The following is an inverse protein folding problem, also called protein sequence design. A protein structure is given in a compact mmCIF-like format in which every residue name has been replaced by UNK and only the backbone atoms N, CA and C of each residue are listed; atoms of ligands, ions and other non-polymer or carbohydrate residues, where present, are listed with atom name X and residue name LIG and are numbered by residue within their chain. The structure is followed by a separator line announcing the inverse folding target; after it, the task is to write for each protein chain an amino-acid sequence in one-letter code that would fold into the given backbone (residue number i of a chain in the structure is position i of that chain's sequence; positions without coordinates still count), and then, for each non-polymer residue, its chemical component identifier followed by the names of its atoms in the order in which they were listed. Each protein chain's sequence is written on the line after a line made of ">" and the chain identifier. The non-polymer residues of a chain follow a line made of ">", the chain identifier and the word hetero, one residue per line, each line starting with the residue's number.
data_IF_757904930649
#
_entry.id   IF_757904930649
#
_cell.length_a   1.000
_cell.length_b   1.000
_cell.length_c   1.000
_cell.angle_alpha   90.00
_cell.angle_beta   90.00
_cell.angle_gamma   90.00
#
_symmetry.space_group_name_H-M   'P 1'
#
loop_
_entity.id
_entity.type
_entity.pdbx_description
1 polymer ?
#
# COMPACT_ATOMS: atom_id res chain seq x y z
N UNK A 1 -3.22 13.45 7.93
CA UNK A 1 -2.77 12.99 6.54
C UNK A 1 -1.30 13.56 6.08
N UNK A 2 -1.75 14.99 5.85
CA UNK A 2 -0.63 15.72 5.61
C UNK A 2 0.52 15.68 6.96
N UNK A 3 0.44 16.30 7.62
CA UNK A 3 1.40 15.60 9.09
C UNK A 3 1.63 14.77 9.38
N UNK A 4 1.22 13.74 9.52
CA UNK A 4 1.91 12.18 9.44
C UNK A 4 2.84 12.04 7.78
N UNK A 5 2.98 12.21 6.89
CA UNK A 5 3.65 11.90 6.01
C UNK A 5 4.71 13.27 5.97
N UNK A 6 4.52 14.50 6.09
CA UNK A 6 5.45 15.18 6.90
C UNK A 6 6.09 14.51 7.46
N UNK A 7 5.71 14.12 8.95
CA UNK A 7 6.29 14.04 9.75
C UNK A 7 7.11 12.77 9.69
N UNK A 8 7.12 12.11 8.82
CA UNK A 8 7.49 10.47 8.72
C UNK A 8 8.74 10.78 7.82
N UNK A 9 8.28 11.15 6.24
CA UNK A 9 9.06 11.03 5.58
C UNK A 9 10.54 12.28 5.23
N UNK A 10 9.47 13.53 6.04
CA UNK A 10 10.00 14.60 5.61
C UNK A 10 10.89 15.16 7.00
N UNK A 11 10.65 14.32 8.15
CA UNK A 11 11.01 14.49 9.00
C UNK A 11 10.24 16.53 9.88
N UNK A 12 9.30 17.12 9.68
CA UNK A 12 9.08 18.22 9.46
C UNK A 12 7.55 18.25 10.40
N UNK A 13 7.10 19.47 10.43
CA UNK A 13 5.67 19.40 11.23
C UNK A 13 5.33 20.47 10.21
N UNK A 14 3.62 19.81 10.36
CA UNK A 14 2.70 20.35 9.49
C UNK A 14 1.58 21.39 10.23
N UNK A 15 1.81 22.66 9.78
CA UNK A 15 0.54 23.31 10.05
C UNK A 15 -0.27 23.69 8.94
N UNK A 16 -1.77 23.35 9.06
CA UNK A 16 -2.97 23.65 8.07
C UNK A 16 -4.13 24.06 8.50
N UNK A 17 -5.52 24.47 7.62
CA UNK A 17 -6.32 24.64 8.06
C UNK A 17 -7.29 22.91 8.23
N UNK A 18 -7.84 23.23 9.41
CA UNK A 18 -8.29 21.81 9.66
C UNK A 18 -9.84 21.50 9.53
N UNK A 19 -10.21 20.54 8.99
CA UNK A 19 -11.68 20.19 9.00
C UNK A 19 -12.12 19.59 10.24
N UNK A 20 -13.35 19.83 10.70
CA UNK A 20 -13.94 19.24 11.40
C UNK A 20 -14.25 17.75 11.58
N UNK A 21 -14.38 16.92 12.62
CA UNK A 21 -13.92 15.61 12.13
C UNK A 21 -15.59 15.24 13.23
N UNK A 22 -16.21 13.84 13.29
CA UNK A 22 -17.18 13.30 13.93
C UNK A 22 -16.45 13.50 15.31
N UNK A 23 -17.30 12.79 16.63
CA UNK A 23 -16.45 12.88 17.66
C UNK A 23 -15.55 11.18 17.83
N UNK A 24 -15.62 10.31 16.58
CA UNK A 24 -15.13 9.09 16.81
C UNK A 24 -13.28 9.52 15.76
N UNK A 25 -13.74 11.01 14.94
CA UNK A 25 -12.23 10.87 14.82
C UNK A 25 -11.90 10.86 13.29
N UNK A 26 -12.92 9.68 12.78
CA UNK A 26 -12.46 9.01 11.65
C UNK A 26 -13.35 9.58 10.50
N UNK A 27 -14.09 9.98 10.78
CA UNK A 27 -14.54 11.15 9.38
C UNK A 27 -14.92 12.55 9.57
N UNK A 28 -14.74 13.00 8.65
CA UNK A 28 -14.76 14.68 8.10
C UNK A 28 -16.38 14.86 8.03
N UNK A 29 -16.48 16.30 8.67
CA UNK A 29 -18.30 16.73 8.77
C UNK A 29 -18.47 17.75 7.89
N UNK A 30 -17.36 18.09 7.29
CA UNK A 30 -17.28 19.18 6.13
C UNK A 30 -17.24 20.20 6.20
N UNK A 31 -17.53 20.37 7.41
CA UNK A 31 -17.05 21.94 8.08
C UNK A 31 -15.21 21.85 8.24
N UNK A 32 -15.34 23.69 8.42
CA UNK A 32 -13.93 23.78 8.67
C UNK A 32 -14.07 24.40 10.15
N UNK A 33 -13.12 23.67 11.06
CA UNK A 33 -12.78 23.83 12.16
C UNK A 33 -12.08 24.57 12.95
N UNK A 34 -10.96 24.97 12.17
CA UNK A 34 -10.10 26.66 12.42
C UNK A 34 -9.61 26.61 10.74
N UNK A 35 -9.20 27.99 10.69
CA UNK A 35 -8.98 28.66 8.93
C UNK A 35 -7.59 29.35 9.49
N UNK A 36 -6.48 28.73 8.62
CA UNK A 36 -5.27 29.62 8.77
C UNK A 36 -4.82 30.37 7.68
N UNK A 37 -5.13 31.87 7.47
CA UNK A 37 -5.02 32.49 6.98
C UNK A 37 -4.37 33.86 7.45
N UNK A 38 -3.92 34.67 6.62
CA UNK A 38 -3.39 36.11 7.21
C UNK A 38 -2.03 35.46 8.68
N UNK A 39 -2.61 36.75 9.85
CA UNK A 39 -2.11 36.92 10.49
C UNK A 39 -1.79 35.32 11.80
N UNK A 40 -2.80 34.61 11.58
CA UNK A 40 -3.23 33.29 11.60
C UNK A 40 -1.86 32.25 11.55
N UNK A 41 -1.23 32.87 10.26
CA UNK A 41 -0.43 32.00 10.34
C UNK A 41 1.15 32.06 10.78
N UNK A 42 1.65 33.80 11.01
CA UNK A 42 2.33 33.97 11.74
C UNK A 42 2.41 32.99 13.07
N UNK A 43 1.02 33.20 13.69
CA UNK A 43 1.42 33.00 15.35
C UNK A 43 1.29 31.49 15.11
N UNK A 44 0.81 30.19 14.18
CA UNK A 44 1.09 29.25 14.09
C UNK A 44 2.97 28.86 14.16
N UNK A 45 3.25 29.91 12.83
CA UNK A 45 4.82 30.00 13.01
C UNK A 45 5.45 30.33 14.00
N UNK A 46 5.07 31.14 14.53
CA UNK A 46 5.76 31.63 16.56
C UNK A 46 5.87 30.48 17.39
N UNK A 47 4.69 29.99 17.34
CA UNK A 47 4.59 28.79 18.25
C UNK A 47 4.75 27.72 17.69
N UNK A 48 5.80 27.15 17.04
CA UNK A 48 6.24 26.17 16.60
C UNK A 48 7.98 26.34 16.69
N UNK A 49 8.43 27.98 16.47
CA UNK A 49 9.57 28.05 16.72
C UNK A 49 9.52 28.85 18.17
N UNK A 50 8.39 28.55 19.34
CA UNK A 50 8.71 29.31 20.62
C UNK A 50 10.01 28.70 21.44
N UNK A 51 11.20 27.98 20.89
CA UNK A 51 12.08 28.22 21.69
C UNK A 51 13.32 28.95 21.27
N UNK A 52 12.96 29.95 20.62
CA UNK A 52 13.91 31.18 19.96
C UNK A 52 14.60 30.62 18.57
N UNK A 53 14.25 30.07 17.79
CA UNK A 53 15.03 29.57 16.77
C UNK A 53 14.30 30.56 15.50
N UNK A 54 14.88 31.34 14.52
CA UNK A 54 14.00 32.16 13.79
C UNK A 54 13.96 30.60 12.39
N UNK A 55 12.62 30.64 11.73
CA UNK A 55 12.93 29.88 10.37
C UNK A 55 13.46 30.26 9.51
N UNK A 56 14.39 28.85 8.85
CA UNK A 56 15.65 29.69 7.67
C UNK A 56 14.67 29.99 6.41
N UNK A 57 13.36 29.81 6.60
CA UNK A 57 13.41 30.20 4.60
C UNK A 57 11.78 30.21 4.91
N UNK A 58 10.87 30.99 4.16
CA UNK A 58 9.25 30.70 3.80
C UNK A 58 9.37 31.13 2.46
N UNK A 59 8.47 30.88 1.89
CA UNK A 59 7.98 30.55 1.02
C UNK A 59 6.11 31.11 0.53
N UNK A 60 6.27 31.88 0.30
CA UNK A 60 4.41 32.62 0.00
C UNK A 60 4.72 33.32 -1.54
N UNK A 61 3.52 33.51 -1.73
CA UNK A 61 2.76 33.74 -3.45
C UNK A 61 1.84 34.90 -3.13
N UNK A 62 0.93 34.78 -2.12
CA UNK A 62 0.03 35.63 -1.91
C UNK A 62 0.50 36.79 -0.46
N UNK A 63 -0.59 37.99 -0.70
CA UNK A 63 -0.15 39.48 0.64
C UNK A 63 -0.49 38.78 1.91
N UNK A 64 -1.38 37.70 2.16
CA UNK A 64 -1.82 36.71 3.26
C UNK A 64 -0.47 35.93 3.97
N UNK A 65 0.61 36.04 3.12
CA UNK A 65 2.06 34.81 3.75
C UNK A 65 2.91 35.67 3.86
N UNK A 66 2.49 37.57 3.90
CA UNK A 66 3.68 38.65 3.66
C UNK A 66 3.96 38.75 5.16
N UNK A 67 3.14 38.53 6.20
CA UNK A 67 3.16 38.86 7.65
C UNK A 67 4.20 37.40 8.42
N UNK A 68 4.04 36.32 7.99
CA UNK A 68 5.00 35.26 8.44
C UNK A 68 5.91 34.94 7.77
N UNK A 69 6.25 35.30 6.38
CA UNK A 69 7.41 35.31 5.30
C UNK A 69 8.23 36.40 6.42
N UNK A 70 7.96 37.66 6.86
CA UNK A 70 8.80 38.78 7.50
C UNK A 70 9.40 38.19 8.52
N UNK A 71 8.95 36.79 8.95
CA UNK A 71 9.79 36.06 10.43
C UNK A 71 10.81 34.90 9.70
N UNK A 72 10.83 35.03 8.57
CA UNK A 72 11.80 33.67 8.03
C UNK A 72 13.44 34.73 7.37
N UNK A 73 14.49 33.74 8.00
CA UNK A 73 15.52 34.07 7.19
C UNK A 73 15.54 34.85 5.86
N UNK A 74 15.22 33.50 5.07
CA UNK A 74 15.42 33.85 3.55
C UNK A 74 14.20 33.50 3.17
N UNK A 75 14.25 33.97 1.64
CA UNK A 75 12.52 34.03 1.18
C UNK A 75 12.51 32.57 -0.32
N UNK A 76 13.53 31.96 -0.32
CA UNK A 76 13.50 31.04 -1.55
C UNK A 76 14.01 29.63 -0.73
N UNK A 77 13.66 28.55 -1.10
CA UNK A 77 14.33 27.09 -0.73
C UNK A 77 14.62 26.50 -2.00
N UNK A 78 15.90 25.68 -1.40
CA UNK A 78 16.46 24.64 -2.37
C UNK A 78 15.26 23.82 -2.67
N UNK A 79 15.40 22.93 -3.93
CA UNK A 79 14.29 21.63 -4.34
C UNK A 79 15.12 20.81 -3.32
N UNK A 80 14.56 20.30 -2.26
CA UNK A 80 14.67 18.71 -1.76
C UNK A 80 15.43 17.43 -2.46
N UNK A 81 16.22 17.33 -3.03
CA UNK A 81 16.63 15.96 -3.98
C UNK A 81 16.02 14.35 -3.14
N UNK A 82 16.05 13.38 -3.85
CA UNK A 82 14.87 12.58 -3.35
C UNK A 82 16.04 11.65 -2.55
N UNK A 83 16.88 11.90 -2.73
CA UNK A 83 18.22 11.08 -1.82
C UNK A 83 18.44 11.95 -0.09
N UNK A 84 17.66 12.76 0.32
CA UNK A 84 17.54 13.77 1.27
C UNK A 84 15.82 12.74 1.69
N UNK A 85 15.41 12.42 1.29
CA UNK A 85 14.14 11.49 2.02
C UNK A 85 14.54 10.78 3.14
N UNK A 86 13.86 10.48 4.29
CA UNK A 86 13.90 9.45 5.66
C UNK A 86 13.67 8.52 5.14
N UNK A 87 12.72 8.02 3.70
CA UNK A 87 12.16 6.93 3.18
C UNK A 87 11.80 7.21 1.67
N UNK A 88 12.58 6.38 0.85
CA UNK A 88 12.10 6.15 -0.80
C UNK A 88 10.91 5.33 -1.16
N UNK A 89 10.39 4.47 0.06
CA UNK A 89 9.57 3.78 -0.13
C UNK A 89 7.96 3.83 0.15
N UNK A 90 6.98 5.03 -0.48
CA UNK A 90 6.08 5.49 0.08
C UNK A 90 4.83 4.26 0.30
N UNK A 91 4.83 3.27 1.05
CA UNK A 91 3.56 2.97 1.55
C UNK A 91 2.11 3.71 1.64
N UNK A 92 1.47 3.60 0.11
CA UNK A 92 0.07 4.52 0.22
C UNK A 92 -1.49 3.15 1.00
N UNK A 93 -1.50 3.30 2.11
CA UNK A 93 -2.80 3.20 2.45
C UNK A 93 -4.16 3.88 1.75
N UNK A 94 -3.78 4.07 0.58
CA UNK A 94 -4.64 5.05 -0.59
C UNK A 94 -5.01 6.56 0.39
N UNK A 95 -4.03 7.21 -0.67
CA UNK A 95 -4.54 8.76 -1.06
C UNK A 95 -3.20 9.41 -1.55
N UNK A 96 -3.05 10.16 -2.23
CA UNK A 96 -2.88 11.38 -3.18
C UNK A 96 -3.81 11.06 -4.52
N UNK A 97 -5.28 11.46 -4.06
CA UNK A 97 -6.01 11.38 -5.72
C UNK A 97 -5.94 13.21 -6.35
N UNK A 98 -4.99 13.28 -7.23
CA UNK A 98 -5.34 14.49 -7.90
C UNK A 98 -7.00 15.12 -8.21
N UNK A 99 -7.25 16.15 -7.64
CA UNK A 99 -8.68 16.63 -7.70
C UNK A 99 -9.41 16.11 -9.47
N UNK A 100 -10.23 15.42 -8.90
CA UNK A 100 -10.87 15.66 -10.69
C UNK A 100 -11.02 16.18 -11.06
N UNK A 101 -10.95 15.96 -12.25
CA UNK A 101 -12.17 17.14 -13.13
C UNK A 101 -13.52 17.08 -12.77
N UNK A 102 -14.36 18.11 -12.67
CA UNK A 102 -15.52 17.93 -12.61
C UNK A 102 -16.45 17.05 -13.28
N UNK A 103 -16.44 16.35 -14.87
CA UNK A 103 -16.61 15.88 -15.58
C UNK A 103 -16.21 14.43 -14.74
N UNK A 104 -14.82 14.05 -14.77
CA UNK A 104 -14.07 13.18 -14.02
C UNK A 104 -15.04 12.35 -12.58
N UNK A 105 -15.30 13.65 -11.76
CA UNK A 105 -15.86 13.56 -10.56
C UNK A 105 -17.46 12.92 -10.65
N UNK A 106 -18.18 13.80 -11.55
CA UNK A 106 -19.57 13.41 -11.84
C UNK A 106 -19.27 11.98 -12.82
N UNK A 107 -18.66 11.48 -13.61
CA UNK A 107 -18.40 10.17 -14.00
C UNK A 107 -18.60 9.21 -12.71
N UNK A 108 -17.07 9.37 -12.14
CA UNK A 108 -17.29 8.48 -10.76
C UNK A 108 -18.70 8.41 -9.94
N UNK A 109 -19.18 9.74 -9.89
CA UNK A 109 -20.41 9.69 -9.08
C UNK A 109 -21.40 8.92 -9.84
N UNK A 110 -21.89 8.65 -10.86
CA UNK A 110 -22.72 8.35 -11.67
C UNK A 110 -22.78 6.63 -11.78
N UNK A 111 -21.09 6.46 -11.97
CA UNK A 111 -20.25 5.15 -12.44
C UNK A 111 -20.68 4.18 -10.83
N UNK A 112 -20.48 4.93 -9.32
CA UNK A 112 -20.10 4.46 -8.52
C UNK A 112 -21.51 3.39 -8.47
N UNK A 113 -22.69 3.41 -8.07
CA UNK A 113 -24.03 2.93 -8.43
C UNK A 113 -23.54 0.94 -8.65
N UNK A 114 -23.26 1.62 -10.39
CA UNK A 114 -22.68 0.15 -11.42
C UNK A 114 -21.53 -0.25 -10.58
N UNK A 115 -20.70 0.00 -10.42
CA UNK A 115 -19.43 -0.57 -9.96
C UNK A 115 -19.57 -0.80 -8.35
N UNK A 116 -20.67 -0.62 -7.76
CA UNK A 116 -21.15 -1.32 -6.23
C UNK A 116 -21.75 -2.56 -6.11
N UNK A 117 -22.89 -2.48 -7.60
CA UNK A 117 -23.64 -3.66 -7.95
C UNK A 117 -22.83 -4.70 -8.37
N UNK A 118 -22.28 -4.64 -9.53
CA UNK A 118 -20.76 -5.20 -9.90
C UNK A 118 -20.14 -6.39 -9.11
N UNK A 119 -19.41 -5.00 -7.89
CA UNK A 119 -18.12 -5.63 -6.74
C UNK A 119 -19.66 -6.21 -6.18
N UNK A 120 -20.59 -5.86 -5.67
CA UNK A 120 -21.54 -7.01 -4.86
C UNK A 120 -21.81 -8.02 -5.28
N UNK A 121 -21.64 -8.38 -6.92
CA UNK A 121 -22.23 -9.86 -7.27
C UNK A 121 -21.05 -10.37 -7.22
N UNK A 122 -19.49 -10.31 -7.41
CA UNK A 122 -18.53 -10.60 -7.44
C UNK A 122 -18.36 -11.11 -5.88
N UNK A 123 -18.52 -9.98 -4.84
CA UNK A 123 -17.75 -10.21 -3.74
C UNK A 123 -18.97 -10.94 -2.40
N UNK A 124 -20.53 -11.06 -3.33
CA UNK A 124 -21.32 -11.80 -2.24
C UNK A 124 -20.92 -13.50 -3.20
N UNK A 125 -20.91 -13.69 -4.30
CA UNK A 125 -20.29 -14.24 -4.61
C UNK A 125 -19.16 -15.33 -3.43
N UNK A 126 -19.52 -15.96 -2.43
CA UNK A 126 -18.50 -16.59 -2.05
C UNK A 126 -18.53 -18.37 -3.24
N UNK A 127 -19.25 -18.21 -3.92
CA UNK A 127 -19.64 -19.25 -4.98
C UNK A 127 -17.92 -19.27 -5.89
N UNK A 128 -17.28 -17.99 -5.63
CA UNK A 128 -16.06 -17.78 -6.07
C UNK A 128 -15.23 -18.70 -5.79
N UNK A 129 -14.58 -18.71 -4.42
CA UNK A 129 -13.98 -20.04 -4.24
C UNK A 129 -14.45 -21.08 -4.54
N UNK A 130 -15.64 -21.44 -4.27
CA UNK A 130 -16.28 -22.61 -4.32
C UNK A 130 -16.50 -23.30 -5.96
N UNK A 131 -16.28 -22.16 -6.90
CA UNK A 131 -16.34 -22.71 -8.38
C UNK A 131 -14.97 -22.66 -9.07
N UNK A 132 -14.01 -21.89 -7.87
CA UNK A 132 -12.97 -21.78 -8.31
C UNK A 132 -11.93 -23.09 -9.24
N UNK A 133 -11.71 -23.16 -10.10
CA UNK A 133 -11.04 -24.32 -10.82
C UNK A 133 -10.08 -24.86 -10.33
N UNK A 134 -9.19 -23.43 -9.48
CA UNK A 134 -8.08 -24.00 -8.98
C UNK A 134 -8.35 -23.70 -7.28
N UNK A 135 -8.11 -24.79 -6.36
CA UNK A 135 -7.89 -25.02 -5.13
C UNK A 135 -7.19 -23.86 -4.75
N UNK A 136 -8.03 -22.84 -3.75
CA UNK A 136 -6.91 -22.46 -3.18
C UNK A 136 -7.25 -22.51 -1.71
N UNK A 137 -5.23 -23.24 -1.34
CA UNK A 137 -5.05 -22.57 0.47
C UNK A 137 -4.77 -22.36 0.82
N UNK A 138 -5.16 -21.78 1.81
CA UNK A 138 -4.72 -20.40 2.30
C UNK A 138 -3.40 -20.99 3.47
N UNK A 139 -2.55 -19.94 3.62
CA UNK A 139 -1.41 -20.12 4.31
C UNK A 139 -1.07 -19.78 5.79
N UNK A 140 -1.26 -20.58 6.54
CA UNK A 140 -0.98 -20.16 8.38
C UNK A 140 -0.28 -19.49 8.60
N UNK A 141 0.66 -18.82 8.00
CA UNK A 141 1.83 -18.59 8.57
C UNK A 141 2.79 -19.37 9.74
N UNK A 142 2.96 -20.34 9.57
CA UNK A 142 3.53 -21.31 10.28
C UNK A 142 4.69 -21.99 9.35
N UNK A 143 5.33 -21.65 9.41
CA UNK A 143 6.23 -22.11 8.45
C UNK A 143 6.09 -24.05 7.51
N UNK A 144 6.51 -24.57 8.86
CA UNK A 144 6.41 -26.11 8.94
C UNK A 144 4.73 -26.63 8.61
N UNK A 145 3.87 -25.99 9.29
CA UNK A 145 2.39 -26.44 8.37
C UNK A 145 2.53 -25.50 7.22
N UNK A 146 2.61 -24.80 6.67
CA UNK A 146 3.08 -23.99 5.43
C UNK A 146 3.50 -24.99 4.39
N UNK A 147 4.89 -25.50 4.42
CA UNK A 147 6.02 -26.39 4.12
C UNK A 147 5.19 -27.56 3.91
N UNK A 148 4.60 -28.09 4.99
CA UNK A 148 4.14 -29.45 4.79
C UNK A 148 3.04 -29.63 3.88
N UNK A 149 1.98 -28.38 3.61
CA UNK A 149 0.74 -28.38 3.06
C UNK A 149 1.03 -28.05 1.83
N UNK A 150 2.20 -27.51 1.35
CA UNK A 150 2.37 -27.08 -0.39
C UNK A 150 2.93 -28.10 -1.10
N UNK A 151 3.80 -28.92 0.49
CA UNK A 151 4.49 -30.05 0.35
C UNK A 151 3.36 -31.34 -0.47
N UNK A 152 2.12 -31.25 0.51
CA UNK A 152 0.62 -32.11 -0.15
C UNK A 152 0.50 -31.87 -1.04
N UNK A 153 0.05 -30.59 -1.87
CA UNK A 153 -0.70 -29.87 -2.76
C UNK A 153 0.38 -30.47 -4.03
N UNK A 154 1.85 -30.50 -3.75
CA UNK A 154 2.45 -30.58 -5.09
C UNK A 154 2.36 -32.13 -5.70
N UNK A 155 2.42 -32.92 -4.84
CA UNK A 155 1.76 -34.57 -4.73
C UNK A 155 0.73 -34.77 -5.32
N UNK A 156 -0.21 -34.16 -5.43
CA UNK A 156 -1.14 -33.89 -6.27
C UNK A 156 -0.95 -33.40 -7.52
N UNK A 157 -0.44 -32.18 -7.85
CA UNK A 157 0.12 -31.55 -8.82
C UNK A 157 0.57 -30.02 -8.95
N UNK A 158 0.35 -29.33 -9.87
CA UNK A 158 1.19 -28.03 -10.11
C UNK A 158 0.33 -27.18 -8.84
N UNK A 159 1.26 -26.34 -8.22
CA UNK A 159 0.59 -25.44 -7.16
C UNK A 159 1.56 -24.21 -7.59
N UNK A 160 0.23 -22.95 -7.47
CA UNK A 160 0.72 -21.55 -7.62
C UNK A 160 0.76 -21.13 -6.26
N UNK A 161 2.05 -20.24 -5.79
CA UNK A 161 2.46 -19.65 -4.69
C UNK A 161 2.95 -18.50 -4.82
N UNK A 162 2.24 -17.75 -4.19
CA UNK A 162 2.65 -16.11 -4.06
C UNK A 162 3.37 -15.79 -2.98
N UNK A 163 4.58 -15.68 -3.16
CA UNK A 163 6.04 -15.71 -2.53
C UNK A 163 6.00 -14.06 -1.50
N UNK A 164 5.07 -13.25 -1.85
CA UNK A 164 5.13 -11.69 -1.22
C UNK A 164 4.45 -12.19 -0.32
N UNK A 165 3.21 -12.97 0.13
CA UNK A 165 2.63 -13.74 1.08
C UNK A 165 1.40 -12.60 1.65
N UNK A 166 1.41 -11.48 1.08
CA UNK A 166 0.57 -9.94 0.96
C UNK A 166 0.37 -9.85 -0.36
N UNK A 167 -0.75 -9.18 -0.84
CA UNK A 167 -1.17 -8.71 -2.17
C UNK A 167 -0.32 -6.78 -1.90
N UNK A 168 0.31 -6.90 -2.94
CA UNK A 168 1.26 -5.04 -3.20
C UNK A 168 0.65 -4.84 -4.44
N UNK A 169 0.59 -4.08 -4.94
CA UNK A 169 -0.46 -2.66 -6.07
C UNK A 169 0.29 -1.79 -6.12
N UNK A 170 1.78 -1.31 -5.14
CA UNK A 170 2.58 -0.21 -5.61
C UNK A 170 3.84 -0.84 -6.87
N UNK A 171 4.46 -0.32 -7.62
CA UNK A 171 5.49 -0.90 -8.74
C UNK A 171 6.75 -1.21 -8.08
N UNK A 172 6.79 -1.92 -7.02
CA UNK A 172 7.65 -2.43 -6.14
C UNK A 172 6.77 -3.90 -5.48
N UNK A 173 8.05 -5.27 -5.52
CA UNK A 173 7.80 -6.02 -5.20
C UNK A 173 8.23 -6.37 -3.76
N UNK A 174 7.62 -6.97 -2.90
CA UNK A 174 8.25 -7.23 -1.51
C UNK A 174 8.88 -8.14 -1.56
N UNK A 175 9.92 -8.61 -0.38
CA UNK A 175 10.73 -9.64 -0.09
C UNK A 175 10.00 -10.68 -0.37
N UNK A 176 10.53 -11.84 -1.12
CA UNK A 176 9.59 -13.01 -1.51
C UNK A 176 10.36 -13.87 -0.49
N UNK A 177 9.53 -15.02 0.28
CA UNK A 177 9.36 -16.04 1.01
C UNK A 177 10.63 -16.98 0.20
N UNK A 178 11.44 -17.89 0.77
CA UNK A 178 12.25 -18.29 -0.11
C UNK A 178 11.70 -19.83 0.46
N UNK A 179 10.35 -20.32 1.09
CA UNK A 179 10.08 -21.26 1.10
C UNK A 179 9.98 -22.65 -0.24
N UNK A 180 9.46 -21.80 -1.51
CA UNK A 180 8.86 -22.44 -2.39
C UNK A 180 10.18 -22.63 -3.43
N UNK A 181 11.54 -22.45 -3.03
CA UNK A 181 12.48 -22.80 -3.67
C UNK A 181 13.25 -23.74 -2.95
N UNK A 182 12.93 -23.90 -1.10
CA UNK A 182 13.26 -25.35 -0.58
C UNK A 182 12.23 -26.68 -1.27
N UNK A 183 11.36 -26.44 -1.28
CA UNK A 183 10.00 -27.32 -1.73
C UNK A 183 10.37 -28.51 -2.87
N UNK A 184 10.95 -27.34 -4.50
CA UNK A 184 10.87 -27.78 -5.38
C UNK A 184 12.07 -27.76 -6.57
N UNK A 185 12.35 -28.36 -7.64
CA UNK A 185 13.35 -28.33 -8.08
C UNK A 185 12.93 -27.30 -9.46
N UNK A 186 11.94 -27.45 -9.64
CA UNK A 186 10.69 -26.89 -11.09
C UNK A 186 9.79 -25.78 -10.49
N UNK A 187 10.83 -24.82 -11.35
CA UNK A 187 10.03 -23.31 -10.71
C UNK A 187 10.12 -22.28 -12.14
N UNK A 188 8.49 -22.01 -12.21
CA UNK A 188 7.49 -21.27 -13.18
C UNK A 188 7.61 -19.75 -12.71
N UNK A 189 8.11 -18.66 -12.94
CA UNK A 189 8.29 -17.65 -12.35
C UNK A 189 6.72 -16.98 -13.45
N UNK A 190 5.96 -16.17 -12.53
CA UNK A 190 4.37 -15.66 -13.26
C UNK A 190 4.79 -14.08 -12.80
N UNK A 191 4.48 -12.63 -13.78
CA UNK A 191 4.44 -11.81 -13.44
C UNK A 191 2.80 -11.43 -13.44
N UNK A 192 2.16 -10.81 -12.72
CA UNK A 192 0.69 -10.82 -12.33
C UNK A 192 1.15 -9.27 -11.95
N UNK A 193 0.52 -8.59 -13.17
CA UNK A 193 -0.05 -7.20 -13.06
C UNK A 193 -1.60 -6.41 -13.37
N UNK A 194 -2.10 -6.37 -11.91
CA UNK A 194 -3.37 -5.43 -11.87
C UNK A 194 -3.51 -4.31 -12.16
N UNK A 195 -4.31 -4.55 -13.76
CA UNK A 195 -4.56 -2.97 -14.36
C UNK A 195 -5.64 -2.36 -13.26
N UNK A 196 -5.10 -1.62 -12.86
CA UNK A 196 -6.23 -0.77 -12.19
C UNK A 196 -5.95 0.85 -13.01
N UNK A 197 -7.09 2.07 -13.11
CA UNK A 197 -6.85 3.12 -13.11
C UNK A 197 -7.14 3.82 -12.57
N UNK A 198 -8.73 4.15 -12.28
CA UNK A 198 -8.89 5.52 -11.30
C UNK A 198 -9.09 5.23 -9.85
N UNK A 199 -9.13 3.88 -9.70
CA UNK A 199 -9.80 2.81 -8.41
C UNK A 199 -8.72 2.12 -7.58
N UNK A 200 -7.58 2.51 -6.86
CA UNK A 200 -6.90 1.80 -5.95
C UNK A 200 -7.49 1.15 -4.56
N UNK A 201 -7.56 -0.16 -5.13
CA UNK A 201 -8.00 -1.24 -3.80
C UNK A 201 -6.98 -1.35 -2.89
N UNK A 202 -6.55 -0.69 -2.10
CA UNK A 202 -5.89 -0.97 -0.80
C UNK A 202 -6.58 -0.38 0.71
N UNK A 203 -7.27 -1.27 1.38
CA UNK A 203 -7.97 -0.98 2.28
C UNK A 203 -6.86 -1.66 3.49
N UNK A 204 -5.82 -1.72 3.79
CA UNK A 204 -5.17 -1.90 5.36
C UNK A 204 -5.15 -1.52 5.79
N UNK A 205 -5.78 -0.14 6.52
CA UNK A 205 -6.75 0.22 7.71
C UNK A 205 -8.29 0.18 7.65
N UNK A 206 -8.22 -0.41 6.31
CA UNK A 206 -10.43 -0.62 5.93
C UNK A 206 -10.86 -1.76 6.15
N UNK A 207 -11.94 -1.60 5.90
CA UNK A 207 -12.60 -2.86 5.57
C UNK A 207 -12.18 -4.02 4.35
N UNK A 208 -11.00 -4.88 4.25
CA UNK A 208 -10.34 -5.99 2.91
C UNK A 208 -11.70 -5.64 2.20
N UNK A 209 -12.86 -6.41 3.05
CA UNK A 209 -13.99 -6.69 1.28
C UNK A 209 -13.99 -5.59 0.30
N UNK A 210 -13.38 -4.36 0.63
CA UNK A 210 -13.82 -2.85 -0.46
C UNK A 210 -12.50 -3.39 -1.58
N UNK A 211 -11.60 -3.60 -0.70
CA UNK A 211 -10.79 -3.90 -2.14
C UNK A 211 -10.97 -4.44 -3.66
N UNK A 212 -11.57 -5.67 -3.87
CA UNK A 212 -12.15 -6.34 -4.71
C UNK A 212 -13.55 -5.14 -5.07
N UNK A 213 -14.24 -4.40 -4.54
CA UNK A 213 -15.44 -3.15 -4.66
C UNK A 213 -14.35 -2.15 -5.57
N UNK A 214 -13.30 -1.75 -5.36
CA UNK A 214 -12.42 -0.06 -5.86
C UNK A 214 -12.15 -0.50 -7.25
N UNK A 215 -11.03 -2.31 -6.73
CA UNK A 215 -10.76 -3.08 -8.24
C UNK A 215 -11.92 -2.95 -9.47
N UNK A 216 -12.92 -3.53 -9.14
CA UNK A 216 -13.88 -3.65 -10.13
C UNK A 216 -14.66 -2.25 -10.45
N UNK A 217 -14.43 -1.27 -9.57
CA UNK A 217 -14.90 0.27 -9.92
C UNK A 217 -14.26 0.75 -11.39
N UNK A 218 -13.08 0.06 -11.56
CA UNK A 218 -12.28 0.50 -12.63
C UNK A 218 -13.02 0.63 -13.98
N UNK A 219 -13.32 1.47 -15.12
CA UNK A 219 -14.10 0.87 -16.52
C UNK A 219 -13.41 -0.13 -16.90
N UNK A 220 -11.48 -0.38 -16.58
CA UNK A 220 -11.42 -1.45 -17.33
C UNK A 220 -10.45 -2.55 -16.54
N UNK A 221 -10.94 -3.17 -15.79
CA UNK A 221 -10.45 -4.02 -14.70
C UNK A 221 -9.74 -4.90 -15.36
N UNK A 222 -8.47 -5.24 -15.37
CA UNK A 222 -8.24 -6.62 -15.83
C UNK A 222 -6.60 -7.02 -15.02
N UNK A 223 -6.34 -8.49 -15.36
CA UNK A 223 -5.11 -9.01 -14.48
C UNK A 223 -3.96 -9.15 -15.95
N UNK A 224 -2.98 -9.16 -15.94
CA UNK A 224 -2.46 -9.19 -17.02
C UNK A 224 -1.43 -10.19 -16.51
N UNK A 225 -1.03 -11.61 -17.33
CA UNK A 225 -0.28 -12.44 -16.69
C UNK A 225 0.56 -12.44 -17.62
N UNK A 226 1.79 -12.82 -17.30
CA UNK A 226 3.11 -13.41 -17.70
C UNK A 226 3.68 -14.43 -17.30
N UNK A 227 3.37 -15.40 -17.90
CA UNK A 227 4.38 -16.77 -18.13
C UNK A 227 6.17 -16.85 -18.51
N UNK A 228 7.11 -16.83 -17.66
CA UNK A 228 8.13 -16.70 -17.83
C UNK A 228 9.15 -17.98 -17.97
N UNK A 229 9.96 -18.55 -18.62
CA UNK A 229 10.56 -19.39 -18.96
C UNK A 229 10.61 -20.25 -17.42
N UNK A 230 10.82 -21.27 -17.27
CA UNK A 230 11.19 -21.88 -16.08
C UNK A 230 12.64 -21.96 -15.73
N UNK A 231 13.21 -22.08 -14.47
CA UNK A 231 14.49 -21.43 -13.86
C UNK A 231 15.42 -22.96 -14.48
N UNK A 232 16.47 -22.81 -15.12
CA UNK A 232 17.33 -23.93 -15.36
C UNK A 232 17.80 -24.43 -14.05
N UNK A 233 18.59 -26.14 -14.62
CA UNK A 233 18.45 -26.61 -13.27
C UNK A 233 19.77 -25.99 -12.00
N UNK A 234 20.63 -25.25 -12.78
CA UNK A 234 21.60 -24.21 -12.38
C UNK A 234 20.97 -23.18 -11.44
N UNK A 235 20.06 -22.86 -11.39
CA UNK A 235 19.39 -21.64 -10.69
C UNK A 235 18.48 -22.09 -9.98
N UNK A 236 18.24 -23.23 -9.50
CA UNK A 236 17.98 -24.04 -8.33
C UNK A 236 18.40 -24.40 -7.27
N UNK A 237 17.82 -24.20 -6.10
CA UNK A 237 18.68 -25.38 -4.51
C UNK A 237 19.02 -26.51 -4.83
N UNK A 238 17.94 -27.67 -5.64
CA UNK A 238 18.06 -29.17 -5.50
C UNK A 238 19.48 -29.44 -6.65
N UNK A 239 19.18 -28.53 -7.66
CA UNK A 239 20.42 -29.30 -8.90
C UNK A 239 21.18 -28.44 -8.99
N UNK A 240 21.16 -26.81 -8.30
CA UNK A 240 22.00 -25.74 -8.66
C UNK A 240 22.98 -25.51 -7.70
N UNK A 241 22.66 -26.00 -6.32
CA UNK A 241 23.41 -25.74 -5.29
C UNK A 241 23.15 -24.52 -4.41
N UNK A 242 22.40 -23.60 -4.87
CA UNK A 242 22.04 -22.42 -4.79
C UNK A 242 21.34 -22.32 -3.36
N UNK A 243 21.60 -21.31 -2.47
CA UNK A 243 20.57 -21.54 -1.41
C UNK A 243 19.17 -20.65 -1.94
N UNK A 244 18.32 -21.19 -1.09
CA UNK A 244 17.03 -20.99 -1.34
C UNK A 244 16.44 -19.30 -1.45
N UNK A 245 17.53 -18.31 -0.71
CA UNK A 245 17.06 -17.12 -0.39
C UNK A 245 17.65 -16.65 -1.99
N UNK A 246 18.87 -16.63 -2.49
CA UNK A 246 19.18 -16.79 -3.46
C UNK A 246 18.83 -17.02 -5.18
N UNK A 247 17.70 -18.01 -4.56
CA UNK A 247 16.62 -18.19 -5.70
C UNK A 247 15.17 -17.46 -5.73
N UNK A 248 15.30 -16.75 -4.27
CA UNK A 248 14.03 -15.99 -4.26
C UNK A 248 14.47 -14.63 -4.83
N UNK A 249 15.44 -14.19 -4.37
CA UNK A 249 16.13 -12.96 -5.10
C UNK A 249 16.15 -13.09 -6.70
N UNK A 250 16.45 -13.94 -7.19
CA UNK A 250 16.94 -14.18 -8.29
C UNK A 250 15.34 -14.08 -9.11
N UNK A 251 14.40 -14.75 -8.81
CA UNK A 251 12.77 -14.99 -9.13
C UNK A 251 12.03 -13.63 -8.37
N UNK A 252 12.53 -12.98 -7.71
CA UNK A 252 11.57 -11.49 -7.57
C UNK A 252 12.55 -11.06 -8.85
N UNK A 253 14.20 -10.87 -9.12
CA UNK A 253 14.86 -10.11 -9.54
C UNK A 253 13.81 -10.26 -10.80
N UNK A 254 13.14 -11.28 -11.49
CA UNK A 254 12.95 -11.44 -12.71
C UNK A 254 11.80 -11.16 -13.22
N UNK A 255 10.79 -11.21 -12.26
CA UNK A 255 9.33 -11.06 -12.06
C UNK A 255 9.74 -9.21 -11.83
N UNK A 256 10.34 -8.60 -11.50
CA UNK A 256 10.29 -7.39 -11.71
C UNK A 256 10.93 -6.67 -12.59
N UNK A 257 12.01 -7.23 -13.30
CA UNK A 257 12.07 -6.83 -14.35
C UNK A 257 11.20 -7.23 -15.69
N UNK A 258 9.79 -8.32 -15.82
CA UNK A 258 9.05 -7.78 -16.60
C UNK A 258 8.09 -7.03 -16.10
N UNK A 259 8.12 -6.49 -15.01
CA UNK A 259 6.82 -5.88 -14.67
C UNK A 259 7.57 -4.43 -14.34
N UNK A 260 8.37 -3.98 -14.63
CA UNK A 260 9.46 -2.91 -14.22
C UNK A 260 9.50 -2.21 -13.23
N UNK A 261 8.99 -3.37 -12.39
CA UNK A 261 9.00 -3.09 -10.78
C UNK A 261 10.26 -2.50 -10.35
N UNK A 262 10.51 -1.95 -9.21
CA UNK A 262 11.89 -2.55 -7.93
C UNK A 262 11.31 -3.83 -7.29
N UNK A 263 12.74 -3.89 -7.07
CA UNK A 263 12.68 -5.15 -5.56
C UNK A 263 13.02 -4.38 -4.34
N UNK A 264 12.54 -4.67 -3.48
CA UNK A 264 12.47 -4.32 -2.10
C UNK A 264 12.96 -5.72 -1.06
N UNK A 265 13.54 -4.94 0.26
CA UNK A 265 14.16 -6.27 1.14
C UNK A 265 12.93 -5.89 1.81
N UNK A 266 11.92 -5.23 2.27
CA UNK A 266 10.61 -4.84 2.35
C UNK A 266 9.81 -6.40 2.86
N UNK A 267 9.46 -6.53 4.21
CA UNK A 267 8.39 -7.58 4.25
C UNK A 267 7.21 -7.45 4.43
N UNK A 268 6.53 -8.22 4.25
CA UNK A 268 5.04 -8.49 4.56
C UNK A 268 4.55 -7.26 6.14
N UNK A 269 5.07 -7.79 7.10
CA UNK A 269 5.45 -7.53 8.31
C UNK A 269 5.80 -6.05 8.43
N UNK A 270 7.29 -5.11 7.77
CA UNK A 270 6.89 -3.83 7.41
C UNK A 270 6.15 -3.15 7.01
N UNK A 271 5.25 -3.98 5.60
CA UNK A 271 4.17 -3.65 4.88
C UNK A 271 3.11 -3.24 5.98
N UNK A 272 2.78 -4.04 6.99
CA UNK A 272 1.62 -4.01 7.76
C UNK A 272 2.17 -2.84 8.53
N UNK A 273 3.32 -3.39 9.49
CA UNK A 273 3.36 -1.37 10.22
C UNK A 273 3.04 -0.81 9.82
N UNK A 274 3.94 -0.42 8.59
CA UNK A 274 3.81 1.18 8.19
C UNK A 274 2.43 1.52 7.90
N UNK A 275 1.71 0.34 7.11
CA UNK A 275 0.38 0.44 6.84
C UNK A 275 -0.83 0.46 7.62
N UNK A 276 -0.77 -0.42 9.00
CA UNK A 276 -2.10 -0.19 9.32
C UNK A 276 -1.59 -0.67 11.38
N UNK A 277 -0.19 -0.07 11.53
CA UNK A 277 0.47 -0.22 13.06
C UNK A 277 0.41 -1.63 13.50
N UNK A 278 0.33 -2.44 12.61
CA UNK A 278 -0.10 -3.75 13.27
C UNK A 278 0.79 -4.88 12.30
N UNK A 279 0.94 -6.02 12.65
CA UNK A 279 1.97 -7.33 11.81
C UNK A 279 1.66 -8.29 10.64
N UNK A 280 -0.52 -7.16 11.07
CA UNK A 280 -0.97 -8.31 9.82
C UNK A 280 -2.22 -9.01 10.27
N UNK A 281 -1.75 -9.84 11.77
CA UNK A 281 -2.55 -11.11 12.30
C UNK A 281 -3.93 -10.03 12.76
N UNK A 282 -4.77 -11.14 12.33
CA UNK A 282 -6.18 -10.63 12.96
C UNK A 282 -6.29 -11.46 14.40
N UNK A 283 -5.99 -10.69 15.14
CA UNK A 283 -6.56 -11.28 16.50
C UNK A 283 -7.80 -11.92 16.54
N UNK A 284 -7.73 -13.38 16.25
CA UNK A 284 -9.15 -14.15 16.93
C UNK A 284 -10.45 -13.81 17.60
N UNK A 285 -11.42 -12.61 17.16
CA UNK A 285 -12.13 -12.17 17.52
C UNK A 285 -12.48 -12.49 19.33
N UNK A 286 -12.01 -12.33 20.11
CA UNK A 286 -12.21 -12.55 22.05
C UNK A 286 -13.65 -12.73 22.08
N UNK A 287 -13.63 -14.19 22.47
CA UNK A 287 -14.92 -14.43 22.32
C UNK A 287 -15.58 -13.58 23.76
N UNK A 288 -16.56 -13.08 22.95
CA UNK A 288 -17.69 -11.87 24.24
C UNK A 288 -17.98 -12.72 24.86
N UNK A 289 -18.01 -12.44 26.44
CA UNK A 289 -18.46 -13.44 27.76
C UNK A 289 -19.96 -13.22 27.13
N UNK A 290 -21.00 -14.17 27.24
CA UNK A 290 -22.63 -14.65 27.03
C UNK A 290 -22.82 -13.75 28.31
N UNK A 291 -23.56 -12.63 28.33
CA UNK A 291 -24.31 -12.39 29.33
C UNK A 291 -25.32 -13.66 29.74
N UNK A 292 -25.17 -13.71 30.91
CA UNK A 292 -26.09 -14.75 31.56
C UNK A 292 -27.31 -13.71 32.10
#
# INVERSE_FOLDING_TARGET
>A
MVGEFVREFLGAEVAGTELETFASGKRFTGRIKAVLVGEKKREVVERLFAGGDMPDVGLGDRESDHDFMAICKNKRAPRAAADELLSRAIFHDGRLVRRPEPASALFALVYLPVGFAVALLRVVSRLSTAISPIRAAALTRDRAADAARIAALLEEGDVVVCPEGTTCREPYLLRFSALFAELTARIVPVAVEARQGTYYGSTARGWKFLDPYFFYMNPRPGYEVTFLPALRPEETCVAGGRSAVEVANHVQRVIAKELGFQCTTLTRKDKYMKLAGNDGRVAAAADKPKAN
#
